data_IF_541950279925
#
_entry.id   IF_541950279925
#
_cell.length_a   1.000
_cell.length_b   1.000
_cell.length_c   1.000
_cell.angle_alpha   90.00
_cell.angle_beta   90.00
_cell.angle_gamma   90.00
#
_symmetry.space_group_name_H-M   'P 1'
#
loop_
_entity.id
_entity.type
_entity.pdbx_description
1 polymer ?
#
# COMPACT_ATOMS: atom_id res chain seq x y z
N UNK A 1 10.75 -8.38 6.65
CA UNK A 1 10.66 -6.80 7.52
C UNK A 1 11.68 -6.97 8.48
N UNK A 2 12.66 -7.58 8.83
CA UNK A 2 13.50 -8.09 10.15
C UNK A 2 12.53 -9.16 10.67
N UNK A 3 12.04 -10.36 9.66
CA UNK A 3 11.50 -11.14 10.72
C UNK A 3 12.47 -12.15 11.05
N UNK A 4 12.35 -13.21 12.25
CA UNK A 4 13.05 -14.26 13.11
C UNK A 4 13.13 -15.19 11.64
N UNK A 5 12.07 -15.62 11.12
CA UNK A 5 12.13 -16.84 10.82
C UNK A 5 12.82 -17.30 9.48
N UNK A 6 12.45 -18.30 9.03
CA UNK A 6 13.42 -18.16 7.48
C UNK A 6 13.06 -17.51 6.16
N UNK A 7 12.16 -16.75 6.36
CA UNK A 7 11.71 -15.99 5.30
C UNK A 7 12.65 -15.39 4.37
N UNK A 8 13.46 -14.76 4.84
CA UNK A 8 15.10 -14.53 4.46
C UNK A 8 16.14 -15.21 3.47
N UNK A 9 16.28 -16.33 4.47
CA UNK A 9 16.70 -17.59 3.38
C UNK A 9 16.18 -17.93 2.86
N UNK A 10 15.06 -18.43 2.30
CA UNK A 10 14.07 -19.40 1.29
C UNK A 10 13.95 -17.75 0.01
N UNK A 11 13.53 -16.33 0.90
CA UNK A 11 13.69 -15.35 -0.85
C UNK A 11 15.29 -15.34 -0.88
N UNK A 12 16.20 -15.38 -0.10
CA UNK A 12 17.46 -15.48 -0.83
C UNK A 12 17.62 -16.80 -1.90
N UNK A 13 17.25 -17.83 -1.60
CA UNK A 13 17.53 -18.94 -2.32
C UNK A 13 16.64 -18.69 -3.84
N UNK A 14 15.22 -18.63 -3.41
CA UNK A 14 14.85 -19.03 -5.31
C UNK A 14 15.24 -17.18 -5.44
N UNK A 15 16.17 -16.28 -5.34
CA UNK A 15 16.54 -15.39 -5.57
C UNK A 15 18.12 -15.38 -6.77
N UNK A 16 18.28 -16.45 -6.16
CA UNK A 16 19.44 -16.85 -6.68
C UNK A 16 20.07 -17.00 -8.02
N UNK A 17 18.89 -17.20 -9.01
CA UNK A 17 18.44 -17.67 -10.19
C UNK A 17 17.83 -16.29 -10.84
N UNK A 18 17.29 -15.49 -10.41
CA UNK A 18 16.65 -13.87 -10.97
C UNK A 18 17.61 -12.78 -10.89
N UNK A 19 17.93 -12.47 -11.39
CA UNK A 19 19.16 -11.14 -11.70
C UNK A 19 18.22 -10.12 -11.60
N UNK A 20 16.87 -9.79 -11.88
CA UNK A 20 16.08 -8.42 -11.21
C UNK A 20 15.70 -8.25 -10.11
N UNK A 21 15.48 -9.95 -9.60
CA UNK A 21 15.22 -10.35 -8.30
C UNK A 21 16.43 -9.37 -7.35
N UNK A 22 15.62 -8.64 -5.98
CA UNK A 22 16.34 -8.05 -4.43
C UNK A 22 16.00 -8.51 -3.32
N UNK A 23 16.50 -9.09 -2.50
CA UNK A 23 16.28 -8.69 -1.28
C UNK A 23 17.19 -7.72 -0.47
N UNK A 24 15.79 -7.03 0.27
CA UNK A 24 16.35 -6.24 1.23
C UNK A 24 16.31 -6.72 2.77
N UNK A 25 17.24 -7.10 3.62
CA UNK A 25 17.23 -7.49 4.95
C UNK A 25 17.24 -6.22 5.49
N UNK A 26 16.14 -5.98 6.79
CA UNK A 26 16.35 -5.17 7.59
C UNK A 26 17.16 -5.38 8.78
N UNK A 27 17.68 -4.71 9.35
CA UNK A 27 18.39 -4.90 10.70
C UNK A 27 17.34 -5.81 11.78
N UNK A 28 16.12 -4.70 12.31
CA UNK A 28 15.66 -5.35 12.99
C UNK A 28 14.00 -5.32 12.44
N UNK A 29 12.86 -5.93 13.26
CA UNK A 29 11.50 -5.93 13.27
C UNK A 29 11.04 -4.41 12.74
N UNK A 30 11.38 -3.45 12.05
CA UNK A 30 10.19 -2.61 11.91
C UNK A 30 8.62 -2.16 11.48
N UNK A 31 8.30 -3.58 11.09
CA UNK A 31 6.95 -3.83 11.13
C UNK A 31 7.23 -3.46 8.66
N UNK A 32 5.20 -4.10 8.58
CA UNK A 32 5.40 -3.81 7.39
C UNK A 32 5.38 -2.45 6.37
N UNK A 33 4.65 -1.42 7.54
CA UNK A 33 5.01 0.07 6.37
C UNK A 33 6.06 0.60 6.37
N UNK A 34 7.53 -0.10 7.09
CA UNK A 34 8.57 0.80 7.38
C UNK A 34 9.09 -0.23 6.15
N UNK A 35 9.22 -1.51 6.32
CA UNK A 35 9.32 -2.51 4.86
C UNK A 35 8.93 -1.54 3.85
N UNK A 36 7.69 -1.58 3.77
CA UNK A 36 7.37 -1.12 2.11
C UNK A 36 8.03 0.46 1.70
N UNK A 37 8.14 1.24 2.80
CA UNK A 37 8.47 2.48 2.33
C UNK A 37 10.17 2.64 2.18
N UNK A 38 10.51 1.87 3.12
CA UNK A 38 12.27 1.51 2.75
C UNK A 38 12.00 0.43 0.85
N UNK A 39 11.76 -0.32 0.89
CA UNK A 39 11.33 -1.12 -0.61
C UNK A 39 10.78 -0.19 -1.24
N UNK A 40 10.09 0.89 -1.51
CA UNK A 40 9.86 2.02 -2.42
C UNK A 40 11.02 2.80 -3.03
N UNK A 41 11.45 2.92 -1.70
CA UNK A 41 12.53 4.42 -2.18
C UNK A 41 13.73 4.09 -2.64
N UNK A 42 14.14 2.20 -2.56
CA UNK A 42 15.77 1.72 -3.19
C UNK A 42 14.53 1.14 -4.45
N UNK A 43 13.50 1.37 -4.99
CA UNK A 43 12.82 0.93 -5.97
C UNK A 43 13.59 1.25 -7.59
N UNK A 44 13.73 1.68 -8.36
CA UNK A 44 14.63 1.96 -9.34
C UNK A 44 13.56 1.82 -10.96
N UNK A 45 12.51 1.32 -10.95
CA UNK A 45 11.91 2.03 -11.99
C UNK A 45 10.78 2.78 -11.88
N UNK A 46 10.62 3.48 -13.14
CA UNK A 46 9.61 4.74 -13.20
C UNK A 46 8.28 4.42 -12.66
N UNK A 47 7.64 3.14 -12.92
CA UNK A 47 6.77 2.79 -12.24
C UNK A 47 6.79 1.81 -10.64
N UNK A 48 6.29 2.09 -9.81
CA UNK A 48 6.43 1.45 -8.61
C UNK A 48 5.16 0.38 -8.09
N UNK A 49 5.33 -0.98 -8.24
CA UNK A 49 4.54 -1.70 -7.97
C UNK A 49 4.04 -2.38 -6.80
N UNK A 50 3.18 -2.00 -5.66
CA UNK A 50 3.25 -2.96 -4.51
C UNK A 50 2.20 -4.52 -4.90
N UNK A 51 2.04 -5.58 -3.84
CA UNK A 51 2.13 -6.46 -4.03
C UNK A 51 2.42 -7.28 -2.68
N UNK A 52 1.38 -7.77 -1.96
CA UNK A 52 1.36 -8.27 -0.68
C UNK A 52 1.51 -10.12 -1.00
N UNK A 53 3.10 -10.33 -0.01
CA UNK A 53 3.59 -11.81 -0.11
C UNK A 53 2.76 -12.67 0.29
N UNK A 54 1.25 -12.40 0.85
CA UNK A 54 0.47 -14.02 1.33
C UNK A 54 -0.33 -14.71 0.47
N UNK A 55 -0.33 -13.90 -1.21
CA UNK A 55 -0.93 -14.98 -2.22
C UNK A 55 -2.42 -14.17 -2.54
N UNK A 56 -3.03 -13.09 -1.58
CA UNK A 56 -4.40 -13.10 -1.90
C UNK A 56 -4.16 -11.80 -2.94
N UNK A 57 -3.55 -11.05 -3.58
CA UNK A 57 -3.61 -10.76 -4.60
C UNK A 57 -3.56 -11.08 -5.42
N UNK A 58 -3.89 -11.61 -7.11
CA UNK A 58 -3.40 -12.27 -7.72
C UNK A 58 -2.26 -11.71 -8.90
N UNK A 59 -0.95 -11.79 -8.89
CA UNK A 59 -0.25 -10.66 -10.22
C UNK A 59 -0.79 -10.62 -11.41
N UNK A 60 -1.18 -11.75 -11.71
CA UNK A 60 -2.29 -11.87 -13.54
C UNK A 60 -2.86 -10.31 -13.07
N UNK A 61 -3.13 -9.43 -12.14
CA UNK A 61 -4.10 -7.92 -12.14
C UNK A 61 -3.04 -7.19 -12.41
N UNK A 62 -2.07 -7.89 -12.35
CA UNK A 62 -0.83 -6.11 -12.74
C UNK A 62 -0.80 -5.70 -14.04
N UNK A 63 -1.14 -6.34 -15.11
CA UNK A 63 -1.71 -5.47 -16.24
C UNK A 63 -2.61 -4.23 -16.03
N UNK A 64 -3.85 -4.65 -15.03
CA UNK A 64 -4.97 -3.97 -15.03
C UNK A 64 -4.71 -2.61 -14.58
N UNK A 65 -3.74 -2.86 -13.39
CA UNK A 65 -3.36 -1.39 -12.54
C UNK A 65 -2.42 -0.60 -13.46
N UNK A 66 -1.68 -1.45 -14.16
CA UNK A 66 -0.34 -0.49 -14.84
C UNK A 66 -1.44 0.42 -16.24
N UNK A 67 -2.10 -0.39 -16.74
CA UNK A 67 -2.82 0.41 -18.38
C UNK A 67 -3.30 1.72 -17.64
N UNK A 68 -3.77 2.06 -16.58
CA UNK A 68 -4.14 3.37 -16.67
C UNK A 68 -3.34 4.54 -16.31
N UNK A 69 -1.67 4.19 -15.96
CA UNK A 69 -1.32 5.35 -15.38
C UNK A 69 -0.28 5.87 -16.42
N UNK A 70 -1.29 5.81 -17.98
CA UNK A 70 -0.57 6.58 -18.86
C UNK A 70 -1.49 7.99 -18.96
N UNK A 71 -2.46 7.86 -18.47
CA UNK A 71 -3.55 9.19 -17.68
C UNK A 71 -3.77 9.38 -16.15
N UNK A 72 -2.84 8.81 -15.37
CA UNK A 72 -3.19 8.92 -14.08
C UNK A 72 -1.73 8.49 -13.25
N UNK A 73 -1.85 9.26 -11.96
CA UNK A 73 -0.42 9.70 -11.40
C UNK A 73 -0.65 8.08 -10.49
N UNK A 74 -1.49 7.29 -10.12
CA UNK A 74 -1.71 5.94 -8.96
C UNK A 74 -2.72 5.20 -9.84
N UNK A 75 -2.57 4.09 -9.12
CA UNK A 75 -3.98 3.31 -9.45
C UNK A 75 -3.91 2.11 -8.34
N UNK A 76 -5.26 2.27 -7.64
CA UNK A 76 -5.55 1.48 -6.63
C UNK A 76 -6.67 0.22 -6.85
N UNK A 77 -6.53 -1.01 -6.60
CA UNK A 77 -7.01 -2.23 -7.10
C UNK A 77 -8.51 -2.25 -6.01
N UNK A 78 -9.13 -2.48 -6.30
CA UNK A 78 -10.62 -2.63 -5.25
C UNK A 78 -10.97 -4.29 -5.57
N UNK A 79 -10.72 -4.95 -4.32
CA UNK A 79 -10.76 -6.21 -3.46
C UNK A 79 -12.56 -6.54 -4.67
N UNK A 80 -12.39 -7.30 -5.60
CA UNK A 80 -13.94 -7.85 -5.89
C UNK A 80 -13.96 -9.63 -5.60
N UNK A 81 -15.14 -9.83 -5.26
CA UNK A 81 -15.50 -11.65 -4.62
C UNK A 81 -15.02 -11.73 -3.39
N UNK A 82 -15.10 -10.67 -2.55
CA UNK A 82 -14.03 -11.24 -1.21
C UNK A 82 -15.16 -12.19 -0.54
N UNK A 83 -14.18 -13.31 -0.43
CA UNK A 83 -14.87 -14.73 0.45
C UNK A 83 -14.77 -14.08 2.24
N UNK A 84 -15.09 -13.11 2.34
CA UNK A 84 -14.58 -12.51 3.64
C UNK A 84 -16.08 -12.73 4.44
N UNK A 85 -16.18 -12.76 5.65
CA UNK A 85 -17.34 -13.05 6.60
C UNK A 85 -18.49 -11.50 6.11
N UNK A 86 -19.63 -11.47 6.06
CA UNK A 86 -20.28 -10.55 5.67
C UNK A 86 -20.39 -9.03 7.08
N UNK A 87 -19.69 -9.73 8.19
CA UNK A 87 -19.89 -8.85 9.17
C UNK A 87 -18.39 -7.79 8.84
N UNK A 88 -17.22 -8.68 8.80
CA UNK A 88 -15.73 -8.01 8.40
C UNK A 88 -16.06 -7.24 7.00
N UNK A 89 -16.67 -7.24 5.87
CA UNK A 89 -16.91 -6.50 4.44
C UNK A 89 -17.45 -5.73 4.81
N UNK A 90 -18.79 -5.70 5.93
CA UNK A 90 -19.52 -4.29 6.78
C UNK A 90 -18.45 -3.25 7.22
N UNK A 91 -17.48 -4.16 8.11
CA UNK A 91 -16.70 -3.06 8.73
C UNK A 91 -15.67 -2.71 8.10
N UNK A 92 -15.09 -3.40 7.28
CA UNK A 92 -14.39 -2.58 5.95
C UNK A 92 -14.84 -1.70 5.01
N UNK A 93 -16.26 -1.77 4.78
CA UNK A 93 -17.34 -0.97 3.75
C UNK A 93 -16.61 0.42 5.09
N UNK A 94 -17.25 0.49 6.45
CA UNK A 94 -17.65 1.55 7.09
C UNK A 94 -16.34 2.35 7.25
N UNK A 95 -15.16 1.72 7.69
CA UNK A 95 -14.07 2.01 7.83
C UNK A 95 -13.36 2.73 6.58
N UNK A 96 -13.52 1.86 5.44
CA UNK A 96 -13.07 2.65 4.31
C UNK A 96 -14.09 3.96 4.35
N UNK A 97 -15.58 4.32 4.01
CA UNK A 97 -16.27 5.36 4.06
C UNK A 97 -15.67 6.52 4.84
N UNK A 98 -15.94 6.12 6.30
CA UNK A 98 -15.55 7.08 7.43
C UNK A 98 -13.84 7.74 6.88
N UNK A 99 -12.68 7.14 6.74
CA UNK A 99 -11.34 7.54 6.19
C UNK A 99 -11.46 8.24 5.08
N UNK A 100 -12.11 7.69 3.77
CA UNK A 100 -12.30 8.72 2.57
C UNK A 100 -13.28 9.83 3.10
N UNK A 101 -14.21 9.84 3.67
CA UNK A 101 -15.18 11.12 3.76
C UNK A 101 -13.60 12.19 5.12
N UNK A 102 -13.27 11.62 5.78
CA UNK A 102 -12.44 12.32 6.61
C UNK A 102 -10.84 12.95 5.88
N UNK A 103 -10.69 12.23 4.91
CA UNK A 103 -9.41 12.14 4.11
C UNK A 103 -9.63 12.87 3.14
N UNK A 104 -10.81 12.57 2.55
CA UNK A 104 -11.20 13.17 1.06
C UNK A 104 -10.48 12.73 -0.40
N UNK A 105 -9.97 11.31 -0.15
CA UNK A 105 -9.27 10.58 -0.87
C UNK A 105 -10.10 10.03 -2.19
N UNK A 106 -11.43 9.80 -1.91
CA UNK A 106 -12.13 8.87 -2.89
C UNK A 106 -11.97 7.38 -3.06
N UNK A 107 -11.16 7.13 -2.41
CA UNK A 107 -10.74 5.65 -2.42
C UNK A 107 -11.71 4.60 -1.43
N UNK A 108 -12.41 3.49 -2.25
CA UNK A 108 -13.25 2.62 -1.38
C UNK A 108 -12.37 1.33 -0.69
N UNK A 109 -11.20 1.14 -1.60
CA UNK A 109 -10.49 -0.12 -0.80
C UNK A 109 -9.20 0.34 -0.78
N UNK A 110 -8.74 0.68 0.34
CA UNK A 110 -7.33 1.45 0.45
C UNK A 110 -6.68 0.07 1.16
N UNK A 111 -7.19 -0.77 1.62
CA UNK A 111 -6.69 -2.02 2.21
C UNK A 111 -6.28 -2.92 1.38
N UNK A 112 -6.62 -3.06 -0.42
CA UNK A 112 -6.24 -3.93 -1.45
C UNK A 112 -4.52 -3.55 -1.57
N UNK A 113 -3.36 -4.75 -1.41
CA UNK A 113 -2.27 -4.35 -1.53
C UNK A 113 -2.08 -3.84 -3.12
N UNK A 114 -2.81 -4.50 -3.63
CA UNK A 114 -2.27 -4.49 -5.43
C UNK A 114 -2.49 -2.45 -5.19
N UNK A 115 -1.12 -1.91 -6.18
CA UNK A 115 -1.37 -0.25 -6.23
C UNK A 115 -0.06 -0.84 -7.30
N UNK A 116 -0.62 0.53 -8.04
CA UNK A 116 0.48 1.22 -8.93
C UNK A 116 0.70 2.49 -8.98
N UNK A 117 1.84 2.70 -9.01
CA UNK A 117 2.13 4.61 -9.13
C UNK A 117 3.65 4.63 -10.49
N UNK A 118 3.24 6.37 -10.26
CA UNK A 118 4.53 6.67 -10.88
C UNK A 118 5.61 6.89 -9.75
N UNK A 119 6.67 7.01 -9.68
CA UNK A 119 8.62 7.00 -8.41
C UNK A 119 7.95 8.19 -8.03
N UNK A 120 7.60 9.19 -9.01
CA UNK A 120 7.35 10.58 -8.24
C UNK A 120 6.73 10.78 -7.07
N UNK A 121 4.95 10.02 -7.03
CA UNK A 121 4.20 9.65 -6.15
C UNK A 121 4.76 9.28 -4.99
N UNK A 122 5.78 8.82 -4.59
CA UNK A 122 6.38 8.42 -3.41
C UNK A 122 6.82 9.81 -2.51
N UNK A 123 7.60 10.77 -3.18
CA UNK A 123 7.69 12.02 -2.78
C UNK A 123 6.39 12.86 -1.79
N UNK A 124 5.07 11.60 -1.99
CA UNK A 124 4.16 12.30 -1.24
C UNK A 124 4.04 11.49 0.35
N UNK A 125 4.60 10.36 0.55
CA UNK A 125 4.70 9.53 1.56
C UNK A 125 5.41 9.68 2.64
N UNK A 126 4.74 10.02 3.70
CA UNK A 126 5.68 10.06 5.48
C UNK A 126 5.53 8.40 5.93
N UNK A 127 6.75 8.01 6.45
CA UNK A 127 6.48 7.04 7.46
C UNK A 127 6.03 6.99 8.09
N UNK A 128 5.16 6.28 8.65
CA UNK A 128 4.02 6.04 9.83
C UNK A 128 3.68 4.75 9.72
N UNK A 129 3.30 4.35 10.70
CA UNK A 129 3.02 2.97 10.92
C UNK A 129 2.23 2.09 10.26
N UNK A 130 0.86 3.17 9.74
CA UNK A 130 -0.02 2.59 8.77
C UNK A 130 -0.36 3.19 7.56
N UNK A 131 1.16 3.57 7.03
CA UNK A 131 1.01 4.43 5.92
C UNK A 131 0.29 3.51 4.51
N UNK A 132 0.62 2.37 4.37
CA UNK A 132 -0.45 1.55 3.66
C UNK A 132 -1.73 1.80 3.39
N UNK A 133 -2.15 2.13 4.33
CA UNK A 133 -3.83 2.66 4.44
C UNK A 133 -4.07 4.22 3.93
N UNK A 134 -2.81 4.46 3.93
CA UNK A 134 -2.70 6.38 3.70
C UNK A 134 -2.05 6.71 2.42
N UNK A 135 -1.48 5.36 1.96
CA UNK A 135 -1.17 5.91 0.37
C UNK A 135 -2.06 7.12 -0.36
N UNK A 136 -3.24 6.11 -0.68
CA UNK A 136 -3.85 7.47 -1.71
C UNK A 136 -4.38 8.76 -1.18
N UNK A 137 -4.58 8.57 0.23
CA UNK A 137 -5.00 10.05 0.81
C UNK A 137 -3.70 10.99 1.14
N UNK A 138 -2.45 10.55 1.19
CA UNK A 138 -0.88 11.08 0.68
C UNK A 138 -0.81 11.65 -0.74
N UNK A 139 -1.30 10.73 -1.77
CA UNK A 139 -1.34 11.04 -3.05
C UNK A 139 -1.92 12.37 -3.50
N UNK A 140 -3.03 12.01 -3.14
CA UNK A 140 -4.53 12.71 -3.42
C UNK A 140 -3.98 14.11 -2.70
N UNK A 141 -3.88 14.37 -1.34
CA UNK A 141 -3.49 15.86 -0.80
C UNK A 141 -2.03 16.34 -1.45
N UNK A 142 -1.03 15.72 -2.10
CA UNK A 142 -0.19 16.43 -3.35
C UNK A 142 -0.60 16.45 -4.13
N UNK A 143 -1.63 16.20 -4.83
CA UNK A 143 -2.42 16.75 -6.25
C UNK A 143 -2.21 15.83 -7.56
N UNK A 144 -1.81 14.42 -6.92
CA UNK A 144 -1.90 13.58 -8.26
C UNK A 144 -3.11 12.96 -7.87
N UNK A 145 -3.25 12.54 -9.21
CA UNK A 145 -4.93 11.99 -10.09
C UNK A 145 -4.47 10.44 -9.50
N UNK A 146 -5.13 9.87 -8.93
CA UNK A 146 -5.98 8.68 -8.54
C UNK A 146 -6.97 7.94 -9.75
N UNK A 147 -6.83 6.46 -9.91
CA UNK A 147 -7.88 5.60 -10.48
C UNK A 147 -8.03 4.40 -9.59
N UNK A 148 -9.70 3.90 -9.58
CA UNK A 148 -9.26 2.45 -8.80
C UNK A 148 -9.97 1.72 -10.23
N UNK A 149 -9.36 0.42 -9.85
CA UNK A 149 -9.91 -0.72 -11.10
C UNK A 149 -9.82 -1.90 -9.72
N UNK A 150 -10.90 -2.57 -10.50
CA UNK A 150 -11.70 -4.20 -9.71
C UNK A 150 -10.32 -5.23 -10.23
N UNK A 151 -9.55 -5.88 -9.26
CA UNK A 151 -9.07 -6.76 -9.19
C UNK A 151 -9.57 -7.92 -8.41
N UNK A 152 -8.89 -9.30 -8.80
CA UNK A 152 -9.31 -10.24 -7.98
C UNK A 152 -8.71 -10.68 -6.37
N UNK A 153 -9.49 -11.49 -5.32
CA UNK A 153 -8.88 -11.62 -4.46
C UNK A 153 -9.34 -12.69 -4.21
N UNK A 154 -7.81 -13.56 -3.41
CA UNK A 154 -7.42 -14.91 -3.18
C UNK A 154 -8.12 -15.00 -2.02
N UNK A 155 -8.39 -16.51 -1.09
CA UNK A 155 -8.13 -16.69 0.12
C UNK A 155 -6.90 -17.09 0.42
N UNK A 156 -6.78 -16.78 1.42
CA UNK A 156 -5.37 -16.64 2.19
C UNK A 156 -4.87 -18.19 2.48
N UNK A 157 -3.87 -18.73 2.11
CA UNK A 157 -3.55 -19.77 1.58
C UNK A 157 -3.09 -20.78 2.80
N UNK A 158 -2.13 -19.83 3.99
CA UNK A 158 -1.61 -19.95 4.94
C UNK A 158 -1.92 -19.32 6.17
N UNK A 159 -1.14 -19.47 7.03
CA UNK A 159 -0.99 -18.33 8.27
C UNK A 159 -1.82 -17.82 9.30
N UNK A 160 -1.92 -18.36 10.71
CA UNK A 160 -2.78 -17.63 11.00
C UNK A 160 -2.86 -15.84 11.86
N UNK A 161 -4.22 -15.18 11.80
CA UNK A 161 -3.98 -14.25 11.74
C UNK A 161 -3.62 -13.59 12.74
N UNK A 162 -2.34 -12.70 13.26
CA UNK A 162 -1.76 -12.42 14.27
C UNK A 162 -2.20 -11.27 15.36
N UNK A 163 -3.79 -11.06 14.29
CA UNK A 163 -4.12 -9.60 15.04
C UNK A 163 -4.69 -9.59 15.84
N UNK A 164 -5.05 -9.09 17.18
CA UNK A 164 -5.83 -8.74 18.26
C UNK A 164 -6.65 -7.26 17.97
N UNK A 165 -8.06 -7.09 17.86
CA UNK A 165 -9.12 -6.45 17.49
C UNK A 165 -8.88 -4.87 18.74
N UNK A 166 -8.83 -4.89 19.34
CA UNK A 166 -8.55 -4.02 20.30
C UNK A 166 -7.31 -2.90 19.87
N UNK A 167 -5.89 -3.33 20.04
CA UNK A 167 -4.64 -3.09 19.78
C UNK A 167 -4.67 -2.36 18.21
N UNK A 168 -5.32 -2.43 17.47
CA UNK A 168 -5.34 -2.35 16.03
C UNK A 168 -6.49 -1.08 15.81
N UNK A 169 -7.55 -1.01 16.59
CA UNK A 169 -8.33 -0.03 16.43
C UNK A 169 -7.76 1.32 16.39
N UNK A 170 -6.85 1.79 18.00
CA UNK A 170 -6.58 3.11 18.23
C UNK A 170 -5.46 3.80 17.45
N UNK A 171 -4.57 2.79 16.51
CA UNK A 171 -3.52 3.32 16.02
C UNK A 171 -3.66 3.82 14.79
N UNK A 172 -4.60 3.05 13.99
CA UNK A 172 -5.10 4.10 12.47
C UNK A 172 -5.62 4.92 12.96
N UNK A 173 -6.73 5.04 14.07
CA UNK A 173 -7.58 6.40 14.21
C UNK A 173 -6.62 7.90 14.54
N UNK A 174 -5.38 7.23 15.09
CA UNK A 174 -4.30 8.33 15.53
C UNK A 174 -3.58 8.79 14.58
N UNK A 175 -3.56 7.68 13.69
CA UNK A 175 -2.76 8.11 12.60
C UNK A 175 -3.57 8.39 11.47
N UNK A 176 -4.62 8.26 11.76
CA UNK A 176 -5.90 8.94 10.96
C UNK A 176 -5.42 10.63 11.19
N UNK A 177 -5.35 11.23 12.19
CA UNK A 177 -5.97 12.39 12.75
C UNK A 177 -4.51 13.28 12.35
N UNK A 178 -3.56 12.18 12.14
CA UNK A 178 -1.97 13.18 11.65
C UNK A 178 -2.11 13.24 10.90
N UNK A 179 -2.55 12.20 9.72
CA UNK A 179 -2.77 12.25 8.25
C UNK A 179 -3.69 13.20 7.84
N UNK A 180 -4.31 13.83 8.62
CA UNK A 180 -5.83 14.56 8.26
C UNK A 180 -5.34 15.91 8.84
N UNK A 181 -5.11 16.23 9.95
CA UNK A 181 -3.67 17.55 10.13
C UNK A 181 -2.92 17.95 9.01
N UNK A 182 -2.03 16.62 8.62
CA UNK A 182 -1.03 16.72 7.65
C UNK A 182 -1.05 17.15 6.56
N UNK A 183 -1.83 16.44 5.72
CA UNK A 183 -2.83 17.07 4.58
C UNK A 183 -2.98 18.30 4.35
N UNK A 184 -3.68 19.03 5.29
CA UNK A 184 -4.22 20.08 5.35
C UNK A 184 -2.97 21.52 5.14
N UNK A 185 -2.35 20.92 6.36
CA UNK A 185 -0.67 21.57 6.37
C UNK A 185 0.39 21.28 5.55
N UNK A 186 0.43 20.40 4.44
CA UNK A 186 1.49 20.03 3.48
C UNK A 186 1.61 21.30 2.89
N UNK A 187 3.20 21.58 2.61
CA UNK A 187 3.53 22.39 1.40
C UNK A 187 3.60 21.91 0.23
N UNK A 188 3.02 22.54 -0.85
CA UNK A 188 3.03 21.79 -2.24
C UNK A 188 4.58 20.99 -2.55
N UNK A 189 4.08 20.09 -3.69
CA UNK A 189 5.34 19.69 -4.03
C UNK A 189 6.31 20.14 -4.88
N UNK A 190 7.55 20.66 -4.02
CA UNK A 190 8.70 21.49 -5.16
C UNK A 190 8.19 21.07 -6.39
N UNK A 191 8.62 21.56 -7.36
CA UNK A 191 8.74 21.12 -8.76
C UNK A 191 9.60 22.47 -9.00
N UNK A 192 11.11 21.53 -9.18
CA UNK A 192 12.26 22.04 -9.93
C UNK A 192 11.66 22.25 -11.02
N UNK A 193 12.49 23.77 -11.54
CA UNK A 193 12.27 24.29 -12.96
C UNK A 193 13.31 23.33 -14.46
N UNK A 194 12.61 22.62 -14.64
CA UNK A 194 13.64 22.13 -15.91
C UNK A 194 14.24 23.23 -16.59
N UNK A 195 15.82 22.93 -16.55
CA UNK A 195 16.42 24.10 -16.96
C UNK A 195 17.50 23.42 -18.16
#
# INVERSE_FOLDING_TARGET
>A
DGSSDRTAEIVASQLANWDQGKLIPLTQNCGQAAALFHGMKRARGQIVILLDGDGQNNPQDIPKVLAPLNEVDMVVGIRVQRRDSFLRRAMSRLANAARSRILGDGVIDTGCGLKAFHRRVIESFIPIRTLYSFIPALAKSAGFTIRQVPVRHRPRSGGKSKYGVRKFLWKPLLDMAGVYWFTRRRCPLATEKDG
#
